data_IF_721476299059
#
_entry.id   IF_721476299059
#
_cell.length_a   1.000
_cell.length_b   1.000
_cell.length_c   1.000
_cell.angle_alpha   90.00
_cell.angle_beta   90.00
_cell.angle_gamma   90.00
#
_symmetry.space_group_name_H-M   'P 1'
#
loop_
_entity.id
_entity.type
_entity.pdbx_description
1 polymer ?
#
# COMPACT_ATOMS: atom_id res chain seq x y z
N UNK A 1 -4.57 -34.19 -18.19
CA UNK A 1 -5.38 -34.80 -16.22
C UNK A 1 -4.62 -33.55 -15.56
N UNK A 2 -5.55 -32.45 -15.05
CA UNK A 2 -5.01 -31.39 -14.04
C UNK A 2 -5.61 -32.44 -12.74
N UNK A 3 -4.15 -32.00 -11.90
CA UNK A 3 -4.88 -32.75 -10.15
C UNK A 3 -5.83 -32.16 -9.76
N UNK A 4 -6.86 -32.87 -9.48
CA UNK A 4 -8.21 -32.25 -9.09
C UNK A 4 -8.11 -31.57 -8.04
N UNK A 5 -7.17 -31.24 -6.94
CA UNK A 5 -6.30 -30.61 -5.52
C UNK A 5 -5.82 -29.28 -5.58
N UNK A 6 -5.62 -29.06 -7.28
CA UNK A 6 -5.02 -27.77 -7.57
C UNK A 6 -5.97 -26.67 -7.87
N UNK A 7 -7.39 -27.47 -8.54
CA UNK A 7 -8.08 -26.42 -9.08
C UNK A 7 -8.76 -25.80 -7.45
N UNK A 8 -9.44 -26.68 -6.65
CA UNK A 8 -9.75 -26.56 -5.77
C UNK A 8 -9.30 -25.16 -4.60
N UNK A 9 -8.27 -25.51 -4.12
CA UNK A 9 -7.32 -24.89 -3.48
C UNK A 9 -7.13 -23.15 -4.29
N UNK A 10 -6.75 -23.10 -5.76
CA UNK A 10 -7.01 -21.87 -6.15
C UNK A 10 -8.51 -21.25 -6.28
N UNK A 11 -9.40 -21.49 -5.94
CA UNK A 11 -11.04 -21.35 -5.62
C UNK A 11 -11.01 -20.72 -4.52
N UNK A 12 -10.71 -21.49 -3.46
CA UNK A 12 -10.92 -20.70 -2.01
C UNK A 12 -9.98 -20.18 -1.75
N UNK A 13 -8.53 -19.89 -2.34
CA UNK A 13 -7.75 -18.77 -2.81
C UNK A 13 -8.22 -17.45 -3.03
N UNK A 14 -9.09 -17.70 -4.10
CA UNK A 14 -10.06 -16.24 -4.60
C UNK A 14 -11.07 -16.07 -3.92
N UNK A 15 -11.68 -16.55 -3.24
CA UNK A 15 -12.67 -16.76 -2.37
C UNK A 15 -12.48 -16.03 -1.07
N UNK A 16 -11.33 -16.39 -0.42
CA UNK A 16 -10.32 -15.33 0.97
C UNK A 16 -10.33 -13.96 0.15
N UNK A 17 -9.65 -13.94 -0.85
CA UNK A 17 -9.52 -12.52 -1.20
C UNK A 17 -10.31 -11.36 -1.10
N UNK A 18 -11.44 -11.84 -1.81
CA UNK A 18 -12.86 -11.39 -2.29
C UNK A 18 -12.98 -11.17 -0.98
N UNK A 19 -13.45 -11.94 -0.25
CA UNK A 19 -13.93 -11.68 1.16
C UNK A 19 -12.91 -10.67 2.59
N UNK A 20 -12.00 -10.53 2.29
CA UNK A 20 -11.09 -9.39 2.70
C UNK A 20 -10.86 -8.53 2.18
N UNK A 21 -11.23 -8.57 0.71
CA UNK A 21 -11.06 -7.28 0.16
C UNK A 21 -12.70 -6.05 0.39
N UNK A 22 -14.10 -7.19 0.76
CA UNK A 22 -14.81 -6.63 0.78
C UNK A 22 -14.93 -6.41 2.09
N UNK A 23 -13.94 -7.26 3.26
CA UNK A 23 -14.22 -6.09 4.60
C UNK A 23 -13.27 -5.07 4.77
N UNK A 24 -12.01 -4.86 3.64
CA UNK A 24 -11.51 -3.61 4.08
C UNK A 24 -12.25 -2.51 3.32
N UNK A 25 -13.19 -3.16 2.00
CA UNK A 25 -13.90 -1.87 1.43
C UNK A 25 -15.04 -1.31 2.52
N UNK A 26 -15.54 -2.02 3.61
CA UNK A 26 -16.55 -1.61 4.57
C UNK A 26 -16.05 -0.72 5.55
N UNK A 27 -14.89 -1.24 6.29
CA UNK A 27 -14.09 -0.38 6.77
C UNK A 27 -13.31 0.92 6.44
N UNK A 28 -13.49 1.01 4.99
CA UNK A 28 -12.89 2.32 4.66
C UNK A 28 -13.81 3.12 4.38
N UNK A 29 -15.28 2.73 4.42
CA UNK A 29 -16.63 3.70 4.05
C UNK A 29 -17.48 3.78 5.31
N UNK A 30 -16.97 3.34 6.36
CA UNK A 30 -17.73 3.44 7.95
C UNK A 30 -17.51 5.08 8.15
N UNK A 31 -18.52 5.19 8.90
CA UNK A 31 -17.86 6.56 9.90
C UNK A 31 -18.07 6.56 11.30
N UNK A 32 -17.01 6.63 12.16
CA UNK A 32 -15.81 6.74 11.42
C UNK A 32 -15.47 5.36 10.82
N UNK A 33 -14.35 6.18 9.96
CA UNK A 33 -13.40 4.71 9.63
C UNK A 33 -12.90 3.50 10.43
N UNK A 34 -13.21 2.55 10.80
CA UNK A 34 -12.93 1.69 11.18
C UNK A 34 -11.08 1.27 10.91
N UNK A 35 -10.45 1.61 12.06
CA UNK A 35 -9.02 1.93 11.56
C UNK A 35 -8.58 0.39 12.47
N UNK A 36 -9.38 0.02 13.15
CA UNK A 36 -8.81 -1.24 14.36
C UNK A 36 -9.01 -2.68 12.99
N UNK A 37 -9.65 -2.52 12.36
CA UNK A 37 -10.07 -3.75 11.18
C UNK A 37 -9.40 -3.05 10.58
N UNK A 38 -8.83 -2.37 9.75
CA UNK A 38 -7.97 -1.47 8.87
C UNK A 38 -6.66 -2.38 9.40
N UNK A 39 -6.18 -2.57 10.64
CA UNK A 39 -4.92 -2.57 10.70
C UNK A 39 -4.80 -4.41 10.87
N UNK A 40 -5.84 -4.64 11.41
CA UNK A 40 -6.28 -6.69 11.64
C UNK A 40 -5.83 -6.78 10.10
N UNK A 41 -6.46 -6.38 8.93
CA UNK A 41 -6.39 -6.60 7.72
C UNK A 41 -4.83 -6.38 6.98
N UNK A 42 -4.25 -5.38 7.57
CA UNK A 42 -2.54 -5.37 7.25
C UNK A 42 -1.40 -6.22 7.65
N UNK A 43 -1.73 -6.59 8.90
CA UNK A 43 -1.14 -7.57 9.92
C UNK A 43 -1.38 -9.51 8.97
N UNK A 44 -2.63 -9.59 9.07
CA UNK A 44 -3.65 -11.28 8.92
C UNK A 44 -2.73 -11.42 7.11
N UNK A 45 -2.73 -12.66 7.09
CA UNK A 45 -2.10 -12.98 5.79
C UNK A 45 -2.23 -12.64 4.41
N UNK A 46 -1.31 -12.18 3.65
CA UNK A 46 -1.42 -11.30 2.56
C UNK A 46 -0.81 -10.03 2.18
N UNK A 47 -1.46 -9.40 3.78
CA UNK A 47 -1.70 -8.36 4.23
C UNK A 47 -2.58 -7.24 3.17
N UNK A 48 -2.28 -5.99 2.70
CA UNK A 48 -2.83 -5.24 2.16
C UNK A 48 -3.23 -5.96 0.12
N UNK A 49 -4.25 -6.27 -0.10
CA UNK A 49 -4.18 -6.93 -1.61
C UNK A 49 -3.54 -6.21 -2.51
N UNK A 50 -3.60 -5.34 -2.82
CA UNK A 50 -3.46 -4.28 -3.82
C UNK A 50 -2.95 -3.07 -3.84
N UNK A 51 -1.91 -2.92 -5.09
CA UNK A 51 -1.56 -0.92 -4.78
C UNK A 51 -3.19 -0.18 -4.37
N UNK A 52 -4.25 -0.42 -4.82
CA UNK A 52 -5.21 0.44 -4.98
C UNK A 52 -5.73 0.60 -3.46
N UNK A 53 -5.60 -0.75 -2.99
CA UNK A 53 -6.10 -0.73 -1.33
C UNK A 53 -5.42 0.20 -0.81
N UNK A 54 -3.56 -0.25 -0.90
CA UNK A 54 -2.71 0.05 -0.19
C UNK A 54 -2.61 1.59 -0.09
N UNK A 55 -2.92 2.52 -1.49
CA UNK A 55 -3.27 4.19 -1.46
C UNK A 55 -4.66 4.69 -0.91
N UNK A 56 -5.32 3.80 -0.66
CA UNK A 56 -6.76 4.10 0.28
C UNK A 56 -6.62 3.87 1.87
N UNK A 57 -6.16 3.00 2.33
CA UNK A 57 -5.81 2.12 3.63
C UNK A 57 -4.33 2.92 4.03
N UNK A 58 -3.19 3.03 3.58
CA UNK A 58 -1.96 3.50 4.38
C UNK A 58 -2.36 5.25 4.64
N UNK A 59 -2.63 6.10 4.23
CA UNK A 59 -2.80 7.13 5.08
C UNK A 59 -4.08 7.25 5.65
N UNK A 60 -4.85 6.47 5.99
CA UNK A 60 -5.53 6.50 7.10
C UNK A 60 -4.75 5.69 8.58
N UNK A 61 -4.18 4.37 8.13
CA UNK A 61 -3.33 4.08 9.46
C UNK A 61 -1.88 4.53 9.52
N UNK A 62 -1.73 5.60 9.10
CA UNK A 62 -0.43 6.81 9.56
C UNK A 62 -0.95 8.32 9.57
N UNK A 63 -2.77 8.29 10.05
CA UNK A 63 -3.23 9.66 10.27
C UNK A 63 -2.39 10.64 9.06
N UNK A 64 -2.37 10.19 8.15
CA UNK A 64 -1.95 11.52 7.24
C UNK A 64 -3.93 12.26 6.88
N UNK A 65 -4.03 13.29 6.70
CA UNK A 65 -4.70 14.08 5.81
C UNK A 65 -4.09 14.38 4.32
N UNK A 66 -4.61 13.65 3.39
CA UNK A 66 -3.96 13.54 1.91
C UNK A 66 -4.42 14.95 1.28
N UNK A 67 -5.91 15.61 1.82
CA UNK A 67 -5.96 16.86 1.36
C UNK A 67 -5.47 18.31 1.67
N UNK A 68 -4.15 18.14 2.62
CA UNK A 68 -3.80 18.84 3.50
C UNK A 68 -1.75 18.61 3.58
N UNK A 69 -1.92 18.17 2.47
CA UNK A 69 -0.31 18.33 2.39
C UNK A 69 0.83 19.45 2.10
N UNK A 70 2.07 19.00 2.38
CA UNK A 70 2.62 20.24 2.26
C UNK A 70 2.86 20.79 1.17
N UNK A 71 3.31 21.69 0.65
CA UNK A 71 3.58 22.05 -0.86
C UNK A 71 4.97 21.35 -1.04
N UNK A 72 5.58 20.79 -2.35
CA UNK A 72 6.54 20.22 -2.93
C UNK A 72 7.71 21.80 -2.88
N UNK A 73 9.06 21.31 -2.50
CA UNK A 73 9.68 22.56 -2.00
C UNK A 73 10.18 23.05 -3.51
N UNK A 74 10.75 24.16 -3.16
CA UNK A 74 10.94 24.90 -4.98
C UNK A 74 12.65 24.18 -5.28
N UNK A 75 13.08 24.08 -6.51
CA UNK A 75 14.13 23.52 -7.10
C UNK A 75 15.46 24.58 -6.35
N UNK A 76 15.86 25.48 -5.80
CA UNK A 76 16.31 25.78 -5.40
C UNK A 76 16.85 25.61 -4.27
N UNK A 77 15.53 25.36 -3.34
CA UNK A 77 15.51 24.56 -1.92
C UNK A 77 16.55 23.38 -2.26
N UNK A 78 16.43 22.46 -2.72
CA UNK A 78 16.17 21.10 -3.08
C UNK A 78 17.76 20.91 -3.31
N UNK A 79 18.48 21.89 -4.37
CA UNK A 79 19.96 21.64 -4.98
C UNK A 79 20.56 21.97 -3.96
N UNK A 80 20.03 22.63 -3.30
CA UNK A 80 21.39 23.66 -2.31
C UNK A 80 20.82 22.84 -0.60
N UNK A 81 20.55 22.21 -0.40
CA UNK A 81 20.40 20.98 0.33
C UNK A 81 22.11 20.35 0.97
N UNK A 82 22.30 20.13 2.03
CA UNK A 82 23.50 19.95 2.28
C UNK A 82 23.88 18.15 1.49
N UNK A 83 22.49 17.42 1.64
CA UNK A 83 22.65 15.75 1.37
C UNK A 83 22.13 16.06 0.22
N UNK A 84 22.07 16.70 -1.00
CA UNK A 84 22.07 16.38 -2.37
C UNK A 84 22.38 15.65 -2.86
N UNK A 85 23.77 15.80 -2.76
CA UNK A 85 24.64 14.79 -4.08
C UNK A 85 24.46 13.35 -3.10
N UNK A 86 24.02 12.96 -2.03
CA UNK A 86 23.97 11.55 -1.35
C UNK A 86 23.10 11.13 -2.17
N UNK A 87 21.66 11.79 -1.85
CA UNK A 87 20.43 11.62 -2.54
C UNK A 87 20.39 11.03 -3.81
N UNK A 88 21.36 11.84 -4.68
CA UNK A 88 21.09 11.37 -5.94
C UNK A 88 21.70 10.07 -5.82
N UNK A 89 23.31 10.12 -5.52
CA UNK A 89 23.63 8.89 -5.71
C UNK A 89 23.25 7.64 -4.76
N UNK A 90 22.49 7.77 -3.83
CA UNK A 90 21.30 6.17 -3.30
C UNK A 90 20.36 6.12 -4.84
N UNK A 91 19.57 7.22 -5.20
CA UNK A 91 18.81 7.11 -5.80
C UNK A 91 19.20 6.00 -7.09
N UNK A 92 20.35 6.89 -7.58
CA UNK A 92 20.67 6.04 -8.72
C UNK A 92 21.07 4.24 -8.22
N UNK A 93 21.86 4.01 -7.19
CA UNK A 93 21.96 2.96 -6.72
C UNK A 93 20.57 1.88 -6.49
N UNK A 94 19.41 2.82 -6.91
CA UNK A 94 17.92 2.09 -6.19
C UNK A 94 17.69 1.66 -7.58
N UNK A 95 17.58 2.51 -8.72
CA UNK A 95 16.87 2.25 -9.60
C UNK A 95 16.91 0.84 -10.18
N UNK A 96 17.95 -0.31 -9.48
CA UNK A 96 17.94 -1.21 -9.97
C UNK A 96 16.66 -2.71 -9.50
N UNK A 97 16.18 -1.77 -8.08
CA UNK A 97 15.24 -2.46 -7.22
C UNK A 97 13.80 -2.14 -8.36
N UNK A 98 13.73 -1.38 -9.06
CA UNK A 98 12.33 -1.25 -9.49
C UNK A 98 12.04 -1.89 -10.83
N UNK A 99 11.04 -2.58 -10.88
CA UNK A 99 10.41 -3.38 -12.08
C UNK A 99 10.61 -2.37 -13.70
N UNK A 100 11.56 -3.11 -14.28
CA UNK A 100 11.78 -2.57 -15.98
C UNK A 100 10.62 -1.96 -16.54
#
# INVERSE_FOLDING_TARGET
>A
MVPIGVATQREESLSWRKQKSLQIHRALTSDPVDIDVLRGAAESDGGLLSQEIRRKVWPKLLSVNVFHLPPKPGRGVRCRHPDYNQVQMDVRRSLKRFPA
#
